data_IF_293458729025
#
_entry.id   IF_293458729025
#
_cell.length_a   1.000
_cell.length_b   1.000
_cell.length_c   1.000
_cell.angle_alpha   90.00
_cell.angle_beta   90.00
_cell.angle_gamma   90.00
#
_symmetry.space_group_name_H-M   'P 1'
#
loop_
_entity.id
_entity.type
_entity.pdbx_description
1 polymer ?
#
# COMPACT_ATOMS: atom_id res chain seq x y z
N UNK A 1 -5.61 -11.69 -18.27
CA UNK A 1 -5.86 -11.19 -17.39
C UNK A 1 -6.21 -11.73 -15.77
N UNK A 2 -6.64 -12.99 -15.52
CA UNK A 2 -6.41 -13.84 -14.33
C UNK A 2 -5.17 -14.15 -13.83
N UNK A 3 -4.17 -14.86 -15.10
CA UNK A 3 -3.26 -15.10 -14.73
C UNK A 3 -2.19 -14.00 -14.57
N UNK A 4 -2.59 -12.35 -15.02
CA UNK A 4 -1.88 -11.44 -14.50
C UNK A 4 -2.13 -10.79 -13.20
N UNK A 5 -3.02 -11.16 -12.80
CA UNK A 5 -3.79 -10.97 -11.50
C UNK A 5 -3.06 -11.79 -10.49
N UNK A 6 -2.75 -13.14 -10.93
CA UNK A 6 -2.22 -14.35 -10.12
C UNK A 6 -0.46 -13.99 -9.74
N UNK A 7 0.25 -13.37 -10.66
CA UNK A 7 1.60 -13.07 -11.11
C UNK A 7 1.68 -11.36 -10.25
N UNK A 8 0.84 -10.45 -10.47
CA UNK A 8 1.21 -9.41 -9.56
C UNK A 8 1.19 -9.67 -7.72
N UNK A 9 -0.04 -10.68 -7.68
CA UNK A 9 -0.60 -10.78 -6.22
C UNK A 9 0.52 -11.66 -5.76
N UNK A 10 1.06 -12.79 -6.53
CA UNK A 10 2.49 -13.49 -5.89
C UNK A 10 3.36 -12.59 -5.53
N UNK A 11 3.80 -11.26 -6.58
CA UNK A 11 4.82 -10.87 -6.51
C UNK A 11 4.95 -10.11 -5.31
N UNK A 12 3.40 -9.62 -4.86
CA UNK A 12 3.69 -8.67 -3.87
C UNK A 12 3.33 -9.28 -2.45
N UNK A 13 2.77 -10.52 -2.19
CA UNK A 13 2.76 -10.94 -1.23
C UNK A 13 3.91 -11.90 -0.80
N UNK A 14 4.78 -12.38 -1.74
CA UNK A 14 6.33 -12.91 -1.48
C UNK A 14 7.17 -11.40 -1.61
N UNK A 15 7.41 -10.25 -1.79
CA UNK A 15 7.65 -8.96 -1.20
C UNK A 15 7.24 -8.11 -0.28
N UNK A 16 6.18 -8.90 -0.06
CA UNK A 16 5.42 -7.65 1.43
C UNK A 16 5.93 -9.27 3.09
N UNK A 17 5.99 -10.46 2.45
CA UNK A 17 6.27 -11.03 3.43
C UNK A 17 8.01 -11.27 3.87
N UNK A 18 8.72 -10.79 2.86
CA UNK A 18 9.78 -10.76 2.76
C UNK A 18 10.51 -9.73 3.43
N UNK A 19 10.13 -8.68 3.19
CA UNK A 19 10.19 -7.25 4.23
C UNK A 19 9.89 -7.70 5.33
N UNK A 20 8.52 -8.06 5.85
CA UNK A 20 8.07 -8.62 7.13
C UNK A 20 9.19 -9.21 7.92
N UNK A 21 9.21 -10.50 7.26
CA UNK A 21 10.68 -10.89 8.17
C UNK A 21 11.87 -10.39 8.01
N UNK A 22 12.55 -9.62 7.31
CA UNK A 22 13.41 -8.45 7.05
C UNK A 22 13.24 -7.65 8.63
N UNK A 23 11.76 -6.93 8.83
CA UNK A 23 12.09 -5.93 9.86
C UNK A 23 11.78 -6.60 11.33
N UNK A 24 11.21 -7.83 11.13
CA UNK A 24 11.35 -8.25 12.49
C UNK A 24 13.18 -8.91 12.45
N UNK A 25 13.59 -9.18 12.11
CA UNK A 25 15.02 -9.63 11.95
C UNK A 25 15.85 -8.35 12.50
N UNK A 26 15.35 -7.15 11.99
CA UNK A 26 16.22 -5.93 12.11
C UNK A 26 16.09 -5.12 13.34
N UNK A 27 14.37 -5.71 13.88
CA UNK A 27 14.02 -5.07 14.96
C UNK A 27 14.13 -6.09 16.23
N UNK A 28 14.91 -7.26 16.02
CA UNK A 28 15.49 -7.79 17.17
C UNK A 28 17.38 -7.66 17.20
N UNK A 29 17.65 -7.08 16.08
CA UNK A 29 19.13 -6.77 15.69
C UNK A 29 19.09 -4.83 16.74
N UNK A 30 17.64 -4.32 16.61
CA UNK A 30 17.78 -3.18 17.43
C UNK A 30 17.98 -3.03 19.02
N UNK A 31 16.17 -4.41 19.35
CA UNK A 31 16.81 -4.34 20.84
C UNK A 31 17.68 -4.52 21.30
N UNK A 32 19.03 -5.63 20.14
CA UNK A 32 20.12 -6.34 20.78
C UNK A 32 21.43 -5.15 21.29
N UNK A 33 21.48 -4.42 20.10
CA UNK A 33 22.29 -3.33 20.18
C UNK A 33 21.53 -1.88 21.10
N UNK A 34 20.22 -2.22 21.03
CA UNK A 34 20.24 -0.97 22.45
C UNK A 34 20.46 -1.19 23.84
N UNK A 35 20.43 -2.56 23.72
CA UNK A 35 20.04 -3.14 25.52
C UNK A 35 21.79 -3.76 25.67
N UNK A 36 22.23 -4.15 24.76
CA UNK A 36 23.88 -5.49 24.78
C UNK A 36 24.79 -4.01 24.36
N UNK A 37 25.07 -3.62 23.33
CA UNK A 37 25.76 -2.60 22.93
C UNK A 37 25.85 -1.10 23.60
N UNK A 38 25.29 -1.15 23.95
CA UNK A 38 24.39 0.77 24.83
C UNK A 38 24.56 1.58 23.71
N UNK A 39 24.85 1.24 22.62
CA UNK A 39 24.80 2.24 21.38
C UNK A 39 23.95 2.41 20.62
N UNK A 40 22.64 3.18 20.58
CA UNK A 40 21.44 2.79 19.75
C UNK A 40 21.81 3.31 17.93
N UNK A 41 21.94 2.30 17.03
CA UNK A 41 22.63 2.54 15.84
C UNK A 41 21.48 3.21 15.36
N UNK A 42 21.48 4.46 14.94
CA UNK A 42 20.44 5.70 14.39
C UNK A 42 20.74 5.39 12.85
N UNK A 43 21.53 4.75 12.36
CA UNK A 43 21.76 3.63 10.82
C UNK A 43 20.71 3.32 10.61
N UNK A 44 20.69 1.72 11.69
CA UNK A 44 20.02 0.84 11.53
C UNK A 44 18.47 1.41 11.99
N UNK A 45 18.25 2.71 12.84
CA UNK A 45 16.85 3.36 12.71
C UNK A 45 16.25 3.56 11.84
N UNK A 46 16.96 4.43 11.40
CA UNK A 46 16.59 5.24 10.18
C UNK A 46 16.32 3.97 9.01
N UNK A 47 17.36 3.42 8.74
CA UNK A 47 16.77 2.31 7.74
C UNK A 47 15.05 1.80 8.05
N UNK A 48 15.01 1.40 9.12
CA UNK A 48 14.10 0.37 9.46
C UNK A 48 12.85 1.15 9.30
N UNK A 49 13.09 2.44 9.10
CA UNK A 49 11.98 3.66 9.37
C UNK A 49 11.60 3.36 7.84
N UNK A 50 12.41 3.44 6.75
CA UNK A 50 12.61 3.36 5.75
C UNK A 50 11.41 2.20 5.00
N UNK A 51 12.15 1.12 5.40
CA UNK A 51 11.36 -0.51 5.45
C UNK A 51 10.28 -0.51 5.63
N UNK A 52 9.89 -0.08 6.58
CA UNK A 52 8.60 -0.28 7.43
C UNK A 52 7.58 0.79 6.48
N UNK A 53 8.17 2.11 6.32
CA UNK A 53 7.27 2.44 5.42
C UNK A 53 6.97 1.94 3.68
N UNK A 54 7.92 1.28 3.48
CA UNK A 54 7.64 0.58 1.70
C UNK A 54 7.07 -0.90 2.35
N UNK A 55 7.25 -1.40 3.11
CA UNK A 55 6.15 -2.66 3.46
C UNK A 55 4.94 -1.83 3.72
N UNK A 56 4.59 -0.86 4.49
CA UNK A 56 3.60 -0.43 5.12
C UNK A 56 2.56 0.06 3.39
N UNK A 57 3.13 0.32 2.66
CA UNK A 57 2.32 0.83 1.16
C UNK A 57 2.37 0.09 0.09
N UNK A 58 3.28 -0.90 0.15
CA UNK A 58 2.82 -2.42 -0.50
C UNK A 58 1.77 -2.91 -0.09
N UNK A 59 2.18 -3.52 1.16
CA UNK A 59 0.89 -4.15 1.71
C UNK A 59 -0.28 -3.70 1.90
N UNK A 60 -0.45 -2.83 2.13
CA UNK A 60 -1.76 -2.09 2.26
C UNK A 60 -2.49 -1.89 0.55
N UNK A 61 -1.61 -1.39 -0.36
CA UNK A 61 -1.86 -1.87 -1.76
C UNK A 61 -2.10 -3.23 -2.29
N UNK A 62 -1.61 -4.27 -1.35
CA UNK A 62 -1.94 -5.19 -1.74
C UNK A 62 -2.97 -6.19 -0.99
N UNK A 63 -3.61 -5.75 0.38
CA UNK A 63 -4.35 -5.42 1.04
C UNK A 63 -5.95 -5.17 0.44
N UNK A 64 -5.91 -3.88 0.07
CA UNK A 64 -7.13 -3.54 -1.06
C UNK A 64 -7.22 -4.43 -1.91
N UNK A 65 -6.42 -4.88 -2.82
CA UNK A 65 -6.40 -5.71 -4.14
C UNK A 65 -7.01 -6.73 -3.45
N UNK A 66 -6.51 -7.50 -2.45
CA UNK A 66 -7.38 -8.66 -1.59
C UNK A 66 -9.34 -8.43 -1.54
N UNK A 67 -9.68 -6.81 -1.54
CA UNK A 67 -10.73 -6.58 -1.25
C UNK A 67 -11.25 -6.66 0.40
N UNK A 68 -9.74 -6.73 1.23
CA UNK A 68 -9.91 -6.73 2.99
C UNK A 68 -10.40 -5.22 3.17
N UNK A 69 -11.11 -4.77 3.12
CA UNK A 69 -11.62 -3.18 3.39
C UNK A 69 -12.99 -4.11 4.21
N UNK A 70 -12.68 -4.56 5.26
CA UNK A 70 -13.59 -5.37 5.70
C UNK A 70 -14.88 -4.52 6.72
N UNK A 71 -14.44 -3.54 6.60
CA UNK A 71 -15.69 -2.08 7.23
C UNK A 71 -16.35 -2.00 6.40
N UNK A 72 -15.75 -1.75 4.66
CA UNK A 72 -17.35 -1.53 3.79
C UNK A 72 -17.80 -2.73 3.22
N UNK A 73 -17.46 -4.18 3.39
CA UNK A 73 -18.14 -4.99 3.23
C UNK A 73 -19.15 -5.02 4.25
N UNK A 74 -19.01 -5.22 5.79
CA UNK A 74 -19.72 -4.61 6.99
C UNK A 74 -21.19 -4.03 6.56
N UNK A 75 -20.79 -2.84 6.03
CA UNK A 75 -21.77 -1.37 6.16
C UNK A 75 -22.78 -1.82 4.64
N UNK A 76 -22.11 -2.37 3.54
CA UNK A 76 -22.67 -2.86 2.62
C UNK A 76 -23.57 -4.11 2.55
N UNK A 77 -23.55 -4.94 3.89
CA UNK A 77 -24.14 -6.22 3.58
C UNK A 77 -25.38 -5.65 4.64
N UNK A 78 -25.63 -4.53 5.37
CA UNK A 78 -26.75 -4.06 5.70
C UNK A 78 -27.76 -2.90 5.15
N UNK A 79 -27.07 -3.13 3.85
CA UNK A 79 -27.94 -2.30 2.82
C UNK A 79 -28.90 -3.14 1.46
N UNK A 80 -30.17 -2.65 1.12
CA UNK A 80 -30.69 -3.83 0.52
C UNK A 80 -29.97 -3.69 -1.13
N UNK A 81 -29.63 -4.91 -1.54
CA UNK A 81 -29.11 -5.46 -2.89
C UNK A 81 -29.20 -4.73 -4.18
N UNK A 82 -30.07 -4.26 -4.25
CA UNK A 82 -30.35 -3.08 -5.61
C UNK A 82 -29.87 -1.50 -5.51
N UNK A 83 -29.33 -1.06 -3.90
CA UNK A 83 -28.21 0.06 -3.64
C UNK A 83 -26.68 -0.28 -3.15
N UNK A 84 -26.32 -2.11 -3.10
CA UNK A 84 -25.16 -2.19 -2.95
C UNK A 84 -24.09 -2.15 -4.14
N UNK A 85 -24.39 -1.90 -4.79
CA UNK A 85 -23.82 -1.58 -6.08
C UNK A 85 -23.09 0.02 -6.34
N UNK A 86 -24.47 0.95 -6.59
CA UNK A 86 -23.89 2.51 -6.13
C UNK A 86 -23.33 2.55 -4.72
N UNK A 87 -23.53 2.15 -3.97
CA UNK A 87 -22.39 2.17 -2.25
C UNK A 87 -20.81 1.68 -2.69
N UNK A 88 -20.95 0.48 -3.34
CA UNK A 88 -19.42 0.24 -3.91
C UNK A 88 -18.60 0.91 -5.01
N UNK A 89 -19.11 1.40 -5.93
CA UNK A 89 -19.03 2.83 -7.04
C UNK A 89 -18.60 3.68 -6.25
N UNK A 90 -19.59 4.26 -5.31
CA UNK A 90 -19.13 5.48 -4.51
C UNK A 90 -17.89 5.51 -3.80
N UNK A 91 -17.56 4.31 -3.24
CA UNK A 91 -16.04 3.99 -2.11
C UNK A 91 -15.17 3.94 -3.33
N UNK A 92 -15.27 3.07 -4.42
CA UNK A 92 -14.21 3.46 -5.43
C UNK A 92 -13.93 4.39 -5.90
N UNK A 93 -15.25 5.41 -5.92
CA UNK A 93 -14.60 6.87 -6.51
C UNK A 93 -14.07 7.54 -5.28
N UNK A 94 -14.64 7.34 -4.19
CA UNK A 94 -13.30 8.03 -3.07
C UNK A 94 -12.20 7.79 -2.83
N UNK A 95 -11.64 6.36 -3.17
CA UNK A 95 -10.64 5.44 -3.52
C UNK A 95 -9.67 6.20 -4.71
N UNK A 96 -10.56 6.12 -5.70
CA UNK A 96 -9.55 7.14 -7.07
C UNK A 96 -9.60 8.07 -6.78
N UNK A 97 -10.21 9.37 -5.99
CA UNK A 97 -9.57 10.78 -5.85
C UNK A 97 -8.85 10.37 -4.65
N UNK A 98 -8.71 9.36 -3.50
CA UNK A 98 -7.24 9.91 -2.73
C UNK A 98 -6.20 9.16 -3.84
N UNK A 99 -6.11 8.00 -4.05
CA UNK A 99 -4.73 7.41 -5.15
C UNK A 99 -4.66 8.61 -6.42
N UNK A 100 -5.58 9.48 -6.53
CA UNK A 100 -4.82 10.35 -7.73
C UNK A 100 -4.45 11.51 -7.02
N UNK A 101 -5.09 12.30 -6.30
CA UNK A 101 -4.81 13.81 -5.32
C UNK A 101 -3.85 13.69 -4.32
N UNK A 102 -3.65 12.06 -3.42
CA UNK A 102 -2.73 11.99 -2.34
C UNK A 102 -1.75 11.15 -2.62
N UNK A 103 -1.63 10.16 -2.93
CA UNK A 103 -0.56 9.08 -3.46
C UNK A 103 0.17 9.50 -4.80
N UNK A 104 -0.60 9.69 -5.81
CA UNK A 104 0.32 10.15 -7.11
C UNK A 104 0.84 11.51 -7.24
N UNK A 105 -0.24 12.78 -7.03
CA UNK A 105 0.03 14.00 -7.48
C UNK A 105 0.90 14.71 -6.15
N UNK A 106 -0.31 14.27 -5.37
CA UNK A 106 0.72 14.59 -3.63
C UNK A 106 2.27 13.88 -3.51
N UNK A 107 2.53 12.71 -3.70
CA UNK A 107 3.44 12.07 -3.59
C UNK A 107 4.55 12.05 -4.71
N UNK A 108 4.07 12.91 -5.95
CA UNK A 108 5.05 13.57 -7.11
C UNK A 108 5.68 14.67 -6.61
N UNK A 109 4.98 15.35 -5.80
CA UNK A 109 5.10 16.80 -5.07
C UNK A 109 6.18 16.59 -4.19
N UNK A 110 5.83 15.78 -3.24
CA UNK A 110 6.42 15.17 -2.12
C UNK A 110 8.46 14.52 -2.60
N UNK A 111 7.75 14.05 -3.51
CA UNK A 111 9.29 13.85 -4.12
C UNK A 111 10.42 14.76 -4.86
N UNK A 112 9.94 15.83 -5.22
CA UNK A 112 10.20 16.66 -5.75
C UNK A 112 10.70 17.88 -4.90
N UNK A 113 10.15 17.60 -3.96
CA UNK A 113 10.47 18.60 -2.30
C UNK A 113 11.71 18.25 -1.73
N UNK A 114 11.82 16.66 -2.04
CA UNK A 114 12.73 15.84 -1.13
C UNK A 114 13.74 15.89 -2.29
N UNK A 115 14.01 16.25 -3.51
CA UNK A 115 15.05 16.46 -4.14
C UNK A 115 16.44 17.15 -3.60
N UNK A 116 17.68 16.62 -3.26
CA UNK A 116 18.89 17.14 -2.56
C UNK A 116 18.71 17.08 -1.36
N UNK A 117 17.68 16.74 -0.41
CA UNK A 117 17.63 16.28 1.12
C UNK A 117 18.33 15.02 0.92
N UNK A 118 19.54 14.73 1.64
CA UNK A 118 19.85 13.20 2.60
C UNK A 118 19.67 13.01 3.71
N UNK A 119 19.06 11.63 4.43
CA UNK A 119 19.16 11.30 5.68
C UNK A 119 20.35 11.69 6.39
N UNK A 120 20.36 12.25 7.54
CA UNK A 120 20.88 12.52 8.65
C UNK A 120 21.86 11.61 8.70
N UNK A 121 21.50 10.53 9.26
CA UNK A 121 22.09 8.82 9.65
C UNK A 121 22.90 8.10 8.33
N UNK A 122 21.22 7.89 7.50
CA UNK A 122 21.88 7.08 6.50
C UNK A 122 22.42 7.42 5.46
N UNK A 123 22.19 8.82 5.12
CA UNK A 123 22.97 9.61 3.97
C UNK A 123 21.92 9.53 2.85
N UNK A 124 20.75 8.55 2.93
CA UNK A 124 20.26 8.16 1.62
C UNK A 124 19.32 9.24 1.05
N UNK A 125 19.37 9.81 0.02
CA UNK A 125 17.95 10.54 -0.38
C UNK A 125 16.76 10.91 -0.09
N UNK A 126 15.89 11.09 0.38
CA UNK A 126 14.77 11.27 1.09
C UNK A 126 13.96 10.75 -0.19
N UNK A 127 14.38 11.01 -1.14
CA UNK A 127 13.59 10.95 -2.76
C UNK A 127 12.87 9.16 -2.53
N UNK A 128 13.82 8.28 -1.99
CA UNK A 128 13.68 6.76 -2.04
C UNK A 128 12.03 6.65 -1.48
N UNK A 129 12.05 7.17 -0.15
CA UNK A 129 10.84 7.41 0.74
C UNK A 129 9.83 7.49 -0.12
N UNK A 130 9.38 9.05 -1.08
CA UNK A 130 8.48 9.28 -1.19
C UNK A 130 8.05 8.85 -2.30
N UNK A 131 8.93 7.82 -3.07
CA UNK A 131 8.77 6.93 -4.13
C UNK A 131 7.84 6.01 -3.95
N UNK A 132 7.84 5.66 -2.96
CA UNK A 132 6.97 4.28 -2.11
C UNK A 132 5.97 5.01 -2.28
N UNK A 133 5.24 6.23 -1.92
CA UNK A 133 3.72 6.49 -2.35
C UNK A 133 3.53 6.93 -3.67
N UNK A 134 4.26 7.20 -4.74
CA UNK A 134 4.17 6.76 -6.17
C UNK A 134 3.69 5.16 -6.68
N UNK A 135 4.67 4.26 -6.56
CA UNK A 135 4.84 2.86 -6.95
C UNK A 135 3.27 2.44 -6.09
N UNK A 136 3.56 2.27 -4.93
CA UNK A 136 2.14 2.08 -3.78
C UNK A 136 0.68 2.32 -4.30
N UNK A 137 0.50 3.63 -5.35
CA UNK A 137 -0.38 4.79 -5.70
C UNK A 137 -0.79 3.61 -7.21
N UNK A 138 0.30 3.59 -8.19
CA UNK A 138 -0.23 2.79 -9.29
C UNK A 138 -0.82 1.58 -8.83
N UNK A 139 -0.14 0.69 -7.91
CA UNK A 139 -0.52 -0.36 -7.38
C UNK A 139 -2.29 -0.78 -7.23
N UNK A 140 -2.33 0.72 -6.37
CA UNK A 140 -3.81 0.98 -5.92
C UNK A 140 -5.00 1.29 -7.10
N UNK A 141 -4.18 1.90 -8.25
CA UNK A 141 -5.01 2.13 -9.45
C UNK A 141 -5.39 0.93 -10.16
N UNK A 142 -4.17 0.04 -10.34
CA UNK A 142 -4.53 -1.31 -11.32
C UNK A 142 -5.37 -2.20 -10.02
N UNK A 143 -5.50 -2.02 -9.03
CA UNK A 143 -6.33 -2.94 -8.05
C UNK A 143 -7.85 -2.01 -8.62
N UNK A 144 -8.04 -0.87 -8.23
CA UNK A 144 -8.74 0.15 -8.45
C UNK A 144 -9.72 -0.57 -9.60
N UNK A 145 -8.83 -0.43 -10.91
CA UNK A 145 -9.88 -0.76 -12.06
C UNK A 145 -9.85 -2.45 -12.12
N UNK A 146 -9.27 -3.34 -11.58
CA UNK A 146 -9.60 -4.53 -11.75
C UNK A 146 -11.22 -4.45 -10.80
N UNK A 147 -11.01 -3.60 -9.59
CA UNK A 147 -12.80 -4.16 -8.89
C UNK A 147 -13.69 -3.63 -9.70
N UNK A 148 -13.47 -2.40 -9.96
CA UNK A 148 -14.80 -1.89 -11.24
C UNK A 148 -15.01 -2.81 -12.28
N UNK A 149 -14.44 -3.08 -12.88
CA UNK A 149 -14.13 -4.06 -13.73
C UNK A 149 -15.57 -5.24 -13.48
N UNK A 150 -14.95 -5.52 -12.13
CA UNK A 150 -15.35 -6.94 -11.75
C UNK A 150 -17.33 -6.51 -11.13
N UNK A 151 -17.12 -5.41 -10.77
CA UNK A 151 -18.57 -5.02 -10.18
C UNK A 151 -19.43 -4.81 -11.41
N UNK A 152 -19.07 -4.31 -12.80
CA UNK A 152 -19.95 -4.15 -14.31
C UNK A 152 -20.14 -5.98 -14.71
N UNK A 153 -19.22 -6.89 -14.77
CA UNK A 153 -19.74 -8.29 -15.21
C UNK A 153 -20.23 -8.96 -13.90
N UNK A 154 -20.30 -8.58 -12.51
CA UNK A 154 -21.69 -9.43 -11.91
C UNK A 154 -23.04 -8.45 -11.87
N UNK A 155 -22.93 -6.91 -11.62
CA UNK A 155 -23.99 -6.32 -12.42
C UNK A 155 -24.75 -6.57 -13.56
N UNK A 156 -24.09 -7.45 -14.71
CA UNK A 156 -24.92 -8.34 -15.55
C UNK A 156 -25.69 -9.37 -15.30
N UNK A 157 -24.89 -10.45 -14.75
CA UNK A 157 -25.72 -11.32 -13.98
C UNK A 157 -26.93 -10.96 -12.90
N UNK A 158 -27.44 -10.10 -12.79
CA UNK A 158 -28.19 -9.89 -11.91
C UNK A 158 -29.53 -9.30 -12.13
N UNK A 159 -29.18 -8.74 -14.29
CA UNK A 159 -30.07 -7.90 -14.85
C UNK A 159 -30.81 -8.84 -15.61
N UNK A 160 -30.20 -10.44 -15.62
CA UNK A 160 -31.26 -11.98 -16.12
C UNK A 160 -31.83 -12.49 -15.05
#
# INVERSE_FOLDING_TARGET
MILLRKAVDRVTAFLTCTLMIVMVLIACWQVFTRFVLNSPSTVSEEFLRYALIWLTMLGSAYAYGKKKHLAVVFVARKIPEKYQIVVKLLVEAVVLVFIVVILLFGGTQAYQNAVGQVSSALGMPMQYLYLSLIVSGVLFLFYLILHVKEYFTKGEQIAE
#
